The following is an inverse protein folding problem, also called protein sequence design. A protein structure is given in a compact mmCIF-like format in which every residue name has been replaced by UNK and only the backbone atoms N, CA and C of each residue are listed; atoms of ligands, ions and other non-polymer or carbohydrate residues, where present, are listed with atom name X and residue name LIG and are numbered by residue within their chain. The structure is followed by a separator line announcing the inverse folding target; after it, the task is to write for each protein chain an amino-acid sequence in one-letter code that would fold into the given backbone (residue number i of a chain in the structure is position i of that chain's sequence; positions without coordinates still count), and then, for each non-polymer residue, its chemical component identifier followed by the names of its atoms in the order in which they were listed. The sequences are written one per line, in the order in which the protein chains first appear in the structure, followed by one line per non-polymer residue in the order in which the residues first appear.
data_IF_240754913391
#
_entry.id   IF_240754913391
#
_cell.length_a   1.000
_cell.length_b   1.000
_cell.length_c   1.000
_cell.angle_alpha   90.00
_cell.angle_beta   90.00
_cell.angle_gamma   90.00
#
_symmetry.space_group_name_H-M   'P 1'
#
loop_
_entity.id
_entity.type
_entity.pdbx_description
1 polymer ?
#
# COMPACT_ATOMS: atom_id res chain seq x y z
N UNK A 1 23.46 21.02 12.36
CA UNK A 1 22.02 19.59 12.81
C UNK A 1 22.26 18.33 11.99
N UNK A 2 22.23 17.38 12.63
CA UNK A 2 22.24 16.12 11.76
C UNK A 2 20.97 15.81 11.21
N UNK A 3 20.49 15.63 10.33
CA UNK A 3 19.75 14.56 9.68
C UNK A 3 18.54 14.25 9.89
N UNK A 4 16.97 14.66 9.52
CA UNK A 4 15.95 13.67 9.79
C UNK A 4 15.35 13.86 10.75
N UNK A 5 13.97 14.88 11.36
CA UNK A 5 13.67 14.57 12.65
C UNK A 5 13.18 13.20 12.31
N UNK A 6 12.51 12.75 13.70
CA UNK A 6 12.02 11.29 13.83
C UNK A 6 10.60 11.43 13.79
N UNK A 7 9.96 10.92 13.06
CA UNK A 7 8.86 10.57 12.93
C UNK A 7 8.00 9.48 13.72
N UNK A 8 7.36 10.08 14.47
CA UNK A 8 7.10 8.92 15.95
C UNK A 8 5.55 9.37 15.99
N UNK A 9 4.51 8.29 16.15
CA UNK A 9 3.07 8.70 16.25
C UNK A 9 1.93 8.69 15.00
N UNK A 10 1.44 8.74 15.33
CA UNK A 10 0.07 8.85 14.16
C UNK A 10 0.41 10.26 13.21
N UNK A 11 0.26 9.91 11.57
CA UNK A 11 0.35 11.48 10.68
C UNK A 11 -0.29 10.97 9.56
N UNK A 12 -1.09 11.81 9.18
CA UNK A 12 -2.51 11.94 8.04
C UNK A 12 -1.56 11.43 6.82
N UNK A 13 -2.09 10.61 5.84
CA UNK A 13 -1.72 10.46 5.06
C UNK A 13 -2.91 10.37 3.60
N UNK A 14 -2.92 11.11 2.75
CA UNK A 14 -3.66 11.31 1.87
C UNK A 14 -3.40 10.41 0.23
N UNK A 15 -4.36 9.45 0.66
CA UNK A 15 -4.99 8.54 -0.39
C UNK A 15 -5.06 8.74 -1.73
N UNK A 16 -4.32 8.64 -2.54
CA UNK A 16 -4.82 8.80 -4.20
C UNK A 16 -5.88 7.89 -4.84
N UNK A 17 -7.11 8.87 -4.88
CA UNK A 17 -8.15 7.69 -5.56
C UNK A 17 -8.01 6.65 -7.09
N UNK A 18 -8.09 5.60 -6.82
CA UNK A 18 -8.22 4.41 -8.00
C UNK A 18 -7.02 3.70 -7.57
N UNK A 19 -6.08 3.98 -6.07
CA UNK A 19 -5.29 3.40 -6.12
C UNK A 19 -5.87 1.94 -5.32
N UNK A 20 -4.62 1.06 -5.34
CA UNK A 20 -5.18 -0.59 -4.26
C UNK A 20 -5.10 -0.02 -2.48
N UNK A 21 -4.41 1.25 -2.19
CA UNK A 21 -4.46 1.54 -0.90
C UNK A 21 -5.85 2.40 -0.53
N UNK A 22 -6.34 3.54 -1.28
CA UNK A 22 -7.66 4.08 -1.24
C UNK A 22 -8.86 2.70 -1.75
N UNK A 23 -8.83 1.71 -2.41
CA UNK A 23 -9.90 1.34 -2.52
C UNK A 23 -10.04 0.10 -1.18
N UNK A 24 -8.60 -0.07 -0.73
CA UNK A 24 -8.64 -0.92 0.76
C UNK A 24 -8.69 -0.06 1.95
N UNK A 25 -8.86 0.71 1.97
CA UNK A 25 -8.81 1.72 3.33
C UNK A 25 -10.25 2.29 2.67
N UNK A 26 -10.82 1.98 2.21
CA UNK A 26 -12.26 2.50 1.68
C UNK A 26 -12.69 4.45 1.82
N UNK A 27 -11.43 4.89 2.31
CA UNK A 27 -11.09 6.09 2.43
C UNK A 27 -10.05 7.16 1.89
N UNK A 28 -10.23 8.23 1.41
CA UNK A 28 -9.13 9.21 1.64
C UNK A 28 -7.81 9.33 2.35
N UNK A 29 -8.21 9.97 3.32
CA UNK A 29 -7.63 10.47 4.32
C UNK A 29 -7.55 9.31 5.75
N UNK A 30 -6.55 8.52 5.84
CA UNK A 30 -5.84 7.64 7.02
C UNK A 30 -4.79 8.21 7.88
N UNK A 31 -4.89 8.12 9.03
CA UNK A 31 -3.86 8.12 10.31
C UNK A 31 -3.28 6.67 10.28
N UNK A 32 -2.00 7.11 10.44
CA UNK A 32 -1.64 5.69 10.42
C UNK A 32 -0.05 6.21 11.49
N UNK A 33 0.70 4.92 12.08
CA UNK A 33 2.07 5.10 13.31
C UNK A 33 2.96 5.28 12.48
N UNK A 34 3.57 5.94 12.56
CA UNK A 34 5.54 5.94 11.93
C UNK A 34 5.99 6.26 13.39
N UNK A 35 7.11 5.11 12.36
CA UNK A 35 8.54 5.37 13.51
C UNK A 35 10.30 5.24 12.86
N UNK A 36 10.34 6.07 11.77
CA UNK A 36 11.69 6.12 11.18
C UNK A 36 11.91 7.92 10.62
N UNK A 37 12.94 7.96 10.34
CA UNK A 37 13.73 9.36 10.11
C UNK A 37 14.07 9.68 8.76
N UNK A 38 13.97 8.45 8.20
CA UNK A 38 14.58 8.40 6.59
C UNK A 38 12.82 8.65 5.40
N UNK A 39 13.09 9.55 4.65
CA UNK A 39 11.95 9.73 4.33
C UNK A 39 12.34 9.76 2.32
N UNK A 40 11.48 9.58 1.69
CA UNK A 40 11.59 9.01 0.34
C UNK A 40 12.48 10.65 -0.44
N UNK A 41 13.40 10.53 -1.14
CA UNK A 41 14.05 11.73 -1.61
C UNK A 41 13.47 11.94 -3.26
N UNK A 42 12.93 13.05 -3.06
CA UNK A 42 12.03 13.30 -3.96
C UNK A 42 12.51 13.52 -5.18
N UNK A 43 14.03 13.95 -5.38
CA UNK A 43 14.67 13.83 -6.35
C UNK A 43 14.18 12.79 -7.38
N UNK A 44 14.19 11.35 -6.74
CA UNK A 44 13.76 10.70 -8.18
C UNK A 44 12.53 10.33 -8.45
N UNK A 45 11.15 10.70 -7.91
CA UNK A 45 9.85 11.09 -7.91
C UNK A 45 9.71 10.28 -9.72
N UNK A 46 10.05 11.46 -10.04
CA UNK A 46 9.69 11.61 -12.02
C UNK A 46 11.16 10.35 -12.29
N UNK A 47 11.63 9.79 -11.80
CA UNK A 47 12.66 8.91 -12.81
C UNK A 47 11.74 7.30 -12.37
N UNK A 48 11.16 7.20 -11.15
CA UNK A 48 10.85 6.49 -10.74
C UNK A 48 9.10 5.88 -11.08
N UNK A 49 8.57 7.15 -11.29
CA UNK A 49 7.45 7.29 -11.78
C UNK A 49 6.93 6.76 -13.44
N UNK A 50 8.02 7.04 -14.43
CA UNK A 50 8.38 6.36 -15.79
C UNK A 50 8.00 5.16 -15.61
N UNK A 51 9.36 4.47 -14.48
CA UNK A 51 9.81 3.23 -14.11
C UNK A 51 8.19 2.42 -13.81
N UNK A 52 7.22 3.04 -13.57
CA UNK A 52 5.60 2.26 -13.35
C UNK A 52 5.55 2.86 -11.34
N UNK A 53 6.22 3.30 -11.40
CA UNK A 53 6.01 3.56 -9.55
C UNK A 53 4.92 3.92 -9.39
N UNK A 54 3.70 4.53 -8.81
CA UNK A 54 2.80 4.95 -8.41
C UNK A 54 2.92 5.80 -6.71
N UNK A 55 2.54 6.78 -6.84
CA UNK A 55 2.49 7.49 -5.52
C UNK A 55 1.00 7.92 -5.00
N UNK A 56 1.09 6.51 -4.24
CA UNK A 56 -0.64 6.36 -4.03
C UNK A 56 -0.72 6.55 -2.94
N UNK A 57 -0.30 7.38 -1.81
CA UNK A 57 -0.24 7.95 -0.24
C UNK A 57 0.83 9.14 -0.11
N UNK A 58 0.36 10.10 -0.41
CA UNK A 58 1.45 11.11 0.24
C UNK A 58 0.98 11.94 1.68
N UNK A 59 1.83 12.42 2.18
CA UNK A 59 1.22 13.64 3.49
C UNK A 59 0.58 14.68 2.70
N UNK A 60 -0.73 15.80 3.35
CA UNK A 60 -1.38 16.09 3.17
C UNK A 60 -0.99 17.36 2.22
N UNK A 61 0.01 17.55 2.58
CA UNK A 61 1.24 18.96 2.08
C UNK A 61 1.67 18.24 0.47
N UNK A 62 1.67 17.19 0.26
CA UNK A 62 1.98 16.54 -1.50
C UNK A 62 4.13 16.09 -0.88
N UNK A 63 4.34 16.66 0.47
CA UNK A 63 5.80 16.34 0.10
C UNK A 63 6.55 15.40 0.76
N UNK A 64 5.68 14.38 1.32
CA UNK A 64 6.37 12.89 2.27
C UNK A 64 5.22 11.98 1.14
N UNK A 65 6.25 10.74 0.84
CA UNK A 65 6.06 9.75 0.18
C UNK A 65 5.05 8.59 1.27
N UNK A 66 3.97 8.07 1.49
CA UNK A 66 3.68 7.11 2.99
C UNK A 66 3.10 5.76 2.33
N UNK A 67 2.72 6.03 0.79
CA UNK A 67 2.28 4.75 0.42
C UNK A 67 2.97 4.57 -0.96
N UNK A 68 3.87 4.11 -1.61
CA UNK A 68 3.54 3.33 -2.99
C UNK A 68 3.12 1.57 -3.66
N UNK A 69 3.22 2.05 -4.57
CA UNK A 69 2.82 0.70 -5.57
C UNK A 69 2.92 0.44 -6.92
N UNK A 70 2.93 -0.23 -7.47
CA UNK A 70 3.87 -0.82 -8.65
C UNK A 70 2.64 -0.84 -9.71
N UNK A 71 2.38 0.19 -10.52
CA UNK A 71 1.94 -0.51 -12.06
C UNK A 71 1.44 -1.41 -12.49
N UNK A 72 0.36 -1.66 -12.97
CA UNK A 72 0.42 -3.42 -14.01
C UNK A 72 0.65 -4.97 -12.69
N UNK A 73 0.81 -4.07 -11.43
CA UNK A 73 1.06 -5.76 -10.64
C UNK A 73 -0.17 -5.98 -9.72
N UNK A 74 -0.87 -7.24 -9.59
CA UNK A 74 -2.17 -7.45 -8.93
C UNK A 74 -1.93 -6.82 -7.82
N UNK A 75 -0.82 -7.10 -6.81
CA UNK A 75 -0.96 -6.43 -5.57
C UNK A 75 0.60 -6.36 -5.00
N UNK A 76 1.17 -4.72 -5.37
CA UNK A 76 2.56 -4.26 -5.24
C UNK A 76 2.28 -2.82 -4.19
N UNK A 77 2.07 -3.25 -2.80
CA UNK A 77 1.74 -1.75 -2.20
C UNK A 77 2.96 -1.95 -1.08
N UNK A 78 3.45 -0.91 -0.67
CA UNK A 78 4.28 -0.53 0.46
C UNK A 78 3.75 0.85 1.08
N UNK A 79 4.53 0.67 2.22
CA UNK A 79 4.47 2.18 3.10
C UNK A 79 4.97 2.21 4.32
N UNK A 80 5.41 3.08 4.36
CA UNK A 80 6.64 3.91 5.52
C UNK A 80 6.01 3.61 6.44
N UNK A 81 4.58 3.70 7.03
CA UNK A 81 4.36 3.75 8.55
C UNK A 81 4.04 1.95 8.71
N UNK A 82 3.46 2.04 9.98
CA UNK A 82 3.31 0.12 10.50
C UNK A 82 2.07 -0.10 10.54
N UNK A 83 1.59 -1.02 9.99
CA UNK A 83 -0.06 -1.02 9.69
C UNK A 83 0.05 -1.96 10.61
N UNK A 84 0.77 -2.76 11.00
CA UNK A 84 0.72 -3.81 12.54
C UNK A 84 0.35 -3.44 13.95
N UNK A 85 0.31 -2.37 13.97
CA UNK A 85 -0.34 -1.89 14.98
C UNK A 85 -1.51 -1.47 15.03
N UNK A 86 -2.44 -1.35 13.71
CA UNK A 86 -3.35 -0.69 13.65
C UNK A 86 -4.21 -2.84 13.34
N UNK A 87 -3.81 -3.44 12.90
CA UNK A 87 -4.63 -4.79 13.23
C UNK A 87 -4.65 -5.50 14.75
N UNK A 88 -6.56 -5.67 14.54
CA UNK A 88 -6.64 -6.98 15.63
C UNK A 88 -7.64 -8.00 15.20
N UNK A 89 -7.42 -9.39 15.58
CA UNK A 89 -8.36 -10.35 14.84
C UNK A 89 -9.04 -10.39 14.35
N UNK A 90 -10.50 -9.53 15.18
CA UNK A 90 -11.59 -9.14 14.31
C UNK A 90 -11.29 -7.86 13.63
N UNK A 91 -10.35 -7.33 13.46
CA UNK A 91 -10.15 -6.21 12.53
C UNK A 91 -9.10 -6.38 12.16
N UNK A 92 -8.69 -6.86 11.21
CA UNK A 92 -7.69 -6.80 10.38
C UNK A 92 -7.41 -5.29 9.61
N UNK A 93 -5.74 -5.12 9.56
CA UNK A 93 -5.69 -4.30 8.93
C UNK A 93 -6.21 -4.38 7.64
N UNK A 94 -6.43 -3.12 6.94
CA UNK A 94 -7.09 -3.02 5.07
C UNK A 94 -5.96 -4.16 4.36
N UNK A 95 -4.93 -3.19 4.13
CA UNK A 95 -3.32 -3.92 3.37
C UNK A 95 -3.30 -4.88 3.95
N UNK A 96 -3.44 -5.74 4.97
CA UNK A 96 -3.26 -7.18 5.16
C UNK A 96 -4.18 -7.88 4.61
N UNK A 97 -5.86 -7.59 4.34
CA UNK A 97 -7.04 -8.36 4.64
C UNK A 97 -6.53 -8.18 3.10
N UNK A 98 -6.76 -6.76 2.35
CA UNK A 98 -6.58 -6.98 0.93
C UNK A 98 -5.47 -7.90 -0.04
N UNK A 99 -4.11 -7.74 0.46
CA UNK A 99 -3.27 -8.55 0.26
C UNK A 99 -3.50 -9.91 0.00
N UNK A 100 -4.02 -10.57 1.21
CA UNK A 100 -4.64 -11.81 1.19
C UNK A 100 -5.73 -12.35 0.20
N UNK A 101 -6.56 -11.23 0.26
CA UNK A 101 -7.59 -11.07 -0.59
C UNK A 101 -7.23 -11.27 -2.13
N UNK A 102 -6.53 -10.81 -2.64
CA UNK A 102 -5.92 -10.89 -3.75
C UNK A 102 -4.81 -11.65 -4.35
N UNK A 103 -4.19 -12.24 -2.89
CA UNK A 103 -2.84 -13.12 -3.55
C UNK A 103 -3.64 -14.81 -3.22
N UNK A 104 -4.45 -14.70 -3.00
CA UNK A 104 -6.10 -15.93 -2.87
C UNK A 104 -6.26 -16.14 -4.30
N UNK A 105 -6.57 -15.34 -5.14
CA UNK A 105 -7.24 -15.25 -6.71
C UNK A 105 -5.54 -15.16 -7.66
N UNK A 106 -4.87 -15.02 -7.38
CA UNK A 106 -2.96 -14.73 -8.21
C UNK A 106 -2.90 -16.09 -8.40
N UNK A 107 -3.31 -16.44 -9.52
CA UNK A 107 -2.43 -17.87 -10.48
C UNK A 107 -1.15 -18.20 -9.96
N UNK A 108 -0.83 -18.96 -9.78
CA UNK A 108 0.82 -19.22 -10.05
C UNK A 108 0.96 -19.74 -11.95
N UNK A 109 1.94 -19.47 -11.99
CA UNK A 109 2.80 -19.88 -13.47
C UNK A 109 2.94 -21.61 -12.76
N UNK A 110 2.32 -22.55 -13.35
CA UNK A 110 2.53 -23.53 -13.38
C UNK A 110 1.44 -24.78 -12.21
N UNK A 111 0.67 -23.89 -11.64
CA UNK A 111 -0.29 -24.19 -11.03
C UNK A 111 -1.30 -24.87 -11.66
N UNK A 112 -1.89 -25.93 -11.30
CA UNK A 112 -3.22 -26.88 -12.18
C UNK A 112 -3.96 -26.95 -10.93
N UNK A 113 -5.16 -25.23 -11.36
CA UNK A 113 -6.48 -25.04 -10.32
C UNK A 113 -7.43 -26.31 -10.95
N UNK A 114 -8.09 -26.87 -10.55
CA UNK A 114 -8.96 -27.76 -10.40
C UNK A 114 -9.94 -27.22 -11.88
N UNK A 115 -9.89 -27.87 -12.83
CA UNK A 115 -10.52 -27.75 -13.84
C UNK A 115 -12.08 -27.26 -13.65
N UNK A 116 -12.83 -25.93 -13.72
CA UNK A 116 -13.81 -26.06 -13.40
C UNK A 116 -14.81 -27.07 -14.11
N UNK A 117 -15.16 -28.16 -13.29
CA UNK A 117 -16.03 -29.05 -13.24
C UNK A 117 -17.48 -28.44 -13.57
N UNK A 118 -17.63 -28.48 -14.70
CA UNK A 118 -19.08 -27.62 -14.96
C UNK A 118 -20.14 -28.61 -14.04
N UNK A 119 -21.01 -28.25 -12.86
CA UNK A 119 -22.64 -28.59 -12.82
C UNK A 119 -22.81 -28.69 -14.04
N UNK A 120 -23.17 -29.78 -14.80
CA UNK A 120 -23.84 -30.49 -15.22
C UNK A 120 -25.42 -30.26 -15.19
N UNK A 121 -26.06 -29.30 -14.74
CA UNK A 121 -27.68 -29.05 -14.38
C UNK A 121 -27.89 -28.03 -14.41
#
# INVERSE_FOLDING_TARGET
NKGGTMRLGNYPCQLVDGSHAASAYGQNLVYERHRHRYEFNNQFRAQLEKAGMVYSGLSPDGRLVEVCELANHPWMVSCQFHPEFGSRPGCPHPLFRDFISVAKEVLREGAQPPLPLLPQS
#
